data_IF_633542285609
#
_entry.id   IF_633542285609
#
_cell.length_a   1.000
_cell.length_b   1.000
_cell.length_c   1.000
_cell.angle_alpha   90.00
_cell.angle_beta   90.00
_cell.angle_gamma   90.00
#
_symmetry.space_group_name_H-M   'P 1'
#
loop_
_entity.id
_entity.type
_entity.pdbx_description
1 polymer ?
#
# COMPACT_ATOMS: atom_id res chain seq x y z
N UNK A 1 -16.53 -5.17 42.21
CA UNK A 1 -16.53 -6.22 40.76
C UNK A 1 -16.99 -5.31 39.54
N UNK A 2 -17.69 -4.28 39.54
CA UNK A 2 -17.51 -3.28 38.57
C UNK A 2 -16.57 -2.43 38.29
N UNK A 3 -15.41 -2.06 39.47
CA UNK A 3 -14.55 -1.49 39.23
C UNK A 3 -12.83 -2.12 38.46
N UNK A 4 -13.22 -3.38 38.87
CA UNK A 4 -12.15 -4.54 37.91
C UNK A 4 -12.23 -4.73 36.72
N UNK A 5 -13.80 -5.24 35.94
CA UNK A 5 -13.97 -5.29 34.54
C UNK A 5 -14.01 -3.98 34.02
N UNK A 6 -14.04 -2.68 34.69
CA UNK A 6 -13.80 -1.61 33.72
C UNK A 6 -12.07 -1.60 33.79
N UNK A 7 -11.01 -2.16 34.60
CA UNK A 7 -9.63 -2.17 34.38
C UNK A 7 -9.38 -2.74 33.34
N UNK A 8 -9.84 -4.42 33.22
CA UNK A 8 -9.49 -5.07 32.56
C UNK A 8 -9.76 -4.90 31.10
N UNK A 9 -11.26 -3.92 30.79
CA UNK A 9 -11.46 -3.58 29.28
C UNK A 9 -10.71 -2.23 28.78
N UNK A 10 -10.43 -1.42 29.68
CA UNK A 10 -9.00 -0.12 29.37
C UNK A 10 -7.80 -0.76 28.59
N UNK A 11 -7.30 -1.97 29.53
CA UNK A 11 -5.51 -2.61 29.34
C UNK A 11 -5.94 -3.14 27.98
N UNK A 12 -7.34 -3.91 27.74
CA UNK A 12 -7.32 -4.77 26.50
C UNK A 12 -7.61 -3.33 25.19
N UNK A 13 -8.14 -2.11 25.51
CA UNK A 13 -8.55 -1.34 24.51
C UNK A 13 -6.79 -0.48 24.13
N UNK A 14 -6.02 -0.25 25.37
CA UNK A 14 -4.35 0.17 25.27
C UNK A 14 -3.71 -1.13 24.10
N UNK A 15 -3.66 -2.24 24.63
CA UNK A 15 -3.31 -3.17 23.60
C UNK A 15 -3.96 -3.28 22.57
N UNK A 16 -4.59 -3.17 22.10
CA UNK A 16 -5.26 -3.01 20.66
C UNK A 16 -4.52 -1.85 19.90
N UNK A 17 -4.95 -0.76 20.75
CA UNK A 17 -4.00 0.47 19.77
C UNK A 17 -2.36 0.32 19.86
N UNK A 18 -1.71 -0.25 20.44
CA UNK A 18 -0.39 -0.60 20.99
C UNK A 18 -0.22 -1.63 19.07
N UNK A 19 0.22 -0.76 18.71
CA UNK A 19 0.78 -0.84 17.13
C UNK A 19 0.01 -0.76 15.62
N UNK A 20 -1.17 -0.11 16.02
CA UNK A 20 -2.24 0.31 15.25
C UNK A 20 -1.76 1.34 14.29
N UNK A 21 -0.80 1.63 14.23
CA UNK A 21 -0.61 3.15 13.33
C UNK A 21 1.04 1.95 12.95
N UNK A 22 1.84 1.07 12.76
CA UNK A 22 2.52 0.32 12.59
C UNK A 22 1.50 -0.59 11.54
N UNK A 23 0.70 -1.10 11.27
CA UNK A 23 -0.21 -1.98 11.09
C UNK A 23 -1.02 -0.92 10.05
N UNK A 24 -1.33 0.24 10.03
CA UNK A 24 -1.67 1.23 9.12
C UNK A 24 -0.22 1.68 8.58
N UNK A 25 0.70 1.81 8.76
CA UNK A 25 1.71 1.92 7.31
C UNK A 25 2.12 0.58 6.92
N UNK A 26 1.92 -0.39 7.67
CA UNK A 26 2.32 -1.38 6.89
C UNK A 26 1.32 -1.95 5.70
N UNK A 27 0.40 -1.83 6.15
CA UNK A 27 -1.11 -2.16 5.31
C UNK A 27 -0.93 -1.06 4.13
N UNK A 28 -0.58 0.71 4.46
CA UNK A 28 -0.64 1.11 3.69
C UNK A 28 1.07 1.40 2.28
N UNK A 29 1.63 0.68 2.87
CA UNK A 29 3.07 0.47 2.12
C UNK A 29 2.39 -0.53 1.19
N UNK A 30 1.78 -2.01 1.59
CA UNK A 30 1.87 -3.06 0.86
C UNK A 30 0.62 -2.44 -0.25
N UNK A 31 -0.47 -1.47 0.38
CA UNK A 31 -1.14 -0.99 -1.21
C UNK A 31 -0.48 -0.16 -2.20
N UNK A 32 0.90 0.76 -2.13
CA UNK A 32 1.56 1.06 -3.23
C UNK A 32 2.40 0.00 -3.86
N UNK A 33 3.06 -0.98 -2.61
CA UNK A 33 3.60 -1.99 -3.77
C UNK A 33 2.82 -2.69 -4.61
N UNK A 34 1.44 -2.71 -4.59
CA UNK A 34 0.36 -3.36 -5.36
C UNK A 34 -0.05 -2.82 -6.32
N UNK A 35 -0.65 -1.63 -6.13
CA UNK A 35 -0.60 -0.31 -7.29
C UNK A 35 0.38 -0.10 -8.13
N UNK A 36 1.96 -0.53 -7.49
CA UNK A 36 3.09 -0.42 -8.16
C UNK A 36 3.41 -1.47 -9.45
N UNK A 37 2.78 -2.97 -8.76
CA UNK A 37 2.78 -3.65 -9.41
C UNK A 37 2.16 -4.10 -10.31
N UNK A 38 1.15 -3.35 -10.56
CA UNK A 38 -0.45 -3.53 -11.37
C UNK A 38 0.47 -1.95 -12.60
N UNK A 39 1.10 -0.69 -12.70
CA UNK A 39 1.46 -0.01 -12.95
C UNK A 39 2.83 -0.99 -14.22
N UNK A 40 3.88 -1.35 -13.41
CA UNK A 40 4.92 -2.08 -14.14
C UNK A 40 4.40 -2.94 -15.31
N UNK A 41 2.79 -3.86 -15.03
CA UNK A 41 2.56 -4.71 -15.66
C UNK A 41 2.21 -4.14 -17.11
N UNK A 42 1.29 -2.85 -16.82
CA UNK A 42 1.08 -2.01 -17.53
C UNK A 42 2.10 -1.18 -18.46
N UNK A 43 3.41 -1.19 -17.66
CA UNK A 43 4.35 -0.11 -18.78
C UNK A 43 5.15 -1.28 -19.24
N UNK A 44 5.07 -2.46 -18.87
CA UNK A 44 5.76 -3.68 -19.96
C UNK A 44 4.85 -4.50 -20.72
N UNK A 45 3.15 -3.65 -20.90
CA UNK A 45 2.66 -4.35 -21.96
C UNK A 45 3.10 -3.91 -23.44
N UNK A 46 2.51 -4.77 -24.86
CA UNK A 46 3.03 -4.43 -25.70
C UNK A 46 2.85 -3.48 -26.45
N UNK A 47 1.20 -2.69 -26.05
CA UNK A 47 0.78 -1.32 -26.96
C UNK A 47 1.61 -0.28 -26.10
N UNK A 48 2.01 -0.50 -24.67
CA UNK A 48 2.69 1.05 -24.46
C UNK A 48 4.00 0.77 -24.81
N UNK A 49 4.72 -0.52 -24.91
CA UNK A 49 5.98 -0.31 -25.43
C UNK A 49 5.98 0.18 -26.75
N UNK A 50 4.97 -0.21 -27.32
CA UNK A 50 5.04 0.19 -29.06
C UNK A 50 4.71 1.50 -29.39
N UNK A 51 4.31 2.79 -28.01
CA UNK A 51 3.80 3.80 -28.35
C UNK A 51 4.68 4.33 -27.71
N UNK A 52 5.75 4.23 -26.80
CA UNK A 52 7.01 4.66 -26.37
C UNK A 52 7.71 4.49 -26.97
N UNK A 53 8.02 3.62 -27.76
CA UNK A 53 9.08 3.33 -28.78
C UNK A 53 8.86 4.40 -30.37
N UNK A 54 7.58 4.48 -30.44
CA UNK A 54 7.06 5.22 -31.57
C UNK A 54 7.05 6.64 -31.26
N UNK A 55 7.19 7.30 -29.98
CA UNK A 55 7.54 8.79 -29.47
C UNK A 55 9.25 8.45 -29.68
N UNK A 56 9.88 7.85 -28.81
CA UNK A 56 11.28 8.02 -29.29
C UNK A 56 11.84 8.05 -30.85
N UNK A 57 11.39 6.66 -31.40
CA UNK A 57 11.77 6.73 -33.01
C UNK A 57 11.43 7.89 -33.63
N UNK A 58 10.58 8.62 -33.38
CA UNK A 58 10.06 10.20 -33.94
C UNK A 58 10.86 11.50 -33.32
N UNK A 59 11.70 11.29 -32.25
CA UNK A 59 12.25 12.28 -31.58
C UNK A 59 13.66 11.95 -32.33
N UNK A 60 14.16 10.57 -33.09
CA UNK A 60 15.55 10.41 -33.51
C UNK A 60 15.79 10.80 -34.59
N UNK A 61 14.86 11.34 -35.34
CA UNK A 61 14.83 11.42 -37.32
C UNK A 61 14.74 12.91 -36.69
#
# INVERSE_FOLDING_TARGET
MYKLIARYRRLQAEAADAGMSTAEYAIGTLAAVAFAGVLLKVLTSGPVQAALSGVIGRALK
#
